data_IF_656443341254
#
_entry.id   IF_656443341254
#
_cell.length_a   1.000
_cell.length_b   1.000
_cell.length_c   1.000
_cell.angle_alpha   90.00
_cell.angle_beta   90.00
_cell.angle_gamma   90.00
#
_symmetry.space_group_name_H-M   'P 1'
#
loop_
_entity.id
_entity.type
_entity.pdbx_description
1 polymer ?
#
# COMPACT_ATOMS: atom_id res chain seq x y z
N UNK A 1 -38.93 3.64 17.18
CA UNK A 1 -37.32 4.45 17.07
C UNK A 1 -36.69 3.80 17.86
N UNK A 2 -35.73 2.57 17.77
CA UNK A 2 -34.78 1.51 19.00
C UNK A 2 -32.79 2.27 18.40
N UNK A 3 -32.78 2.99 19.91
CA UNK A 3 -31.53 3.20 20.44
C UNK A 3 -30.52 2.96 19.81
N UNK A 4 -29.34 4.02 19.20
CA UNK A 4 -28.07 3.99 18.76
C UNK A 4 -27.54 2.90 19.47
N UNK A 5 -26.44 2.03 18.47
CA UNK A 5 -25.17 1.04 18.81
C UNK A 5 -23.90 1.61 17.59
N UNK A 6 -24.02 2.93 18.17
CA UNK A 6 -22.29 2.92 17.21
C UNK A 6 -21.41 2.11 17.58
N UNK A 7 -21.76 0.89 17.09
CA UNK A 7 -20.30 -0.02 17.74
C UNK A 7 -18.82 0.75 17.18
N UNK A 8 -18.07 0.58 17.67
CA UNK A 8 -16.98 1.40 16.86
C UNK A 8 -15.92 0.37 16.15
N UNK A 9 -16.42 0.41 15.14
CA UNK A 9 -15.77 -0.27 13.32
C UNK A 9 -14.36 -0.43 14.10
N UNK A 10 -13.91 -1.20 14.82
CA UNK A 10 -12.19 -1.51 14.18
C UNK A 10 -11.98 -1.21 12.96
N UNK A 11 -11.41 -0.18 12.71
CA UNK A 11 -10.73 -0.41 11.48
C UNK A 11 -10.34 -1.68 11.01
N UNK A 12 -11.01 -1.83 9.24
CA UNK A 12 -10.38 -3.25 9.19
C UNK A 12 -9.25 -3.07 8.80
N UNK A 13 -8.60 -4.49 9.48
CA UNK A 13 -7.02 -4.34 9.12
C UNK A 13 -6.89 -4.41 7.45
N UNK A 14 -5.91 -3.80 6.71
CA UNK A 14 -6.01 -4.10 5.42
C UNK A 14 -5.49 -5.09 4.50
N UNK A 15 -6.39 -5.90 3.94
CA UNK A 15 -5.96 -6.78 2.92
C UNK A 15 -4.83 -6.82 2.12
N UNK A 16 -4.33 -7.79 1.21
CA UNK A 16 -2.99 -7.54 0.55
C UNK A 16 -3.23 -6.86 -0.79
N UNK A 17 -5.08 -6.82 -1.20
CA UNK A 17 -5.07 -5.74 -2.30
C UNK A 17 -5.44 -4.49 -2.04
N UNK A 18 -6.13 -4.15 -0.47
CA UNK A 18 -6.43 -3.24 -0.35
C UNK A 18 -4.87 -2.45 -0.14
N UNK A 19 -3.51 -2.78 0.54
CA UNK A 19 -2.42 -2.09 0.67
C UNK A 19 -1.81 -2.40 -0.82
N UNK A 20 -2.48 -2.97 -2.11
CA UNK A 20 -1.24 -2.68 -3.07
C UNK A 20 -2.41 -1.95 -3.73
N UNK A 21 -3.35 -1.73 -3.86
CA UNK A 21 -4.39 -0.81 -4.25
C UNK A 21 -3.76 0.97 -3.76
N UNK A 22 -3.59 0.95 -2.22
CA UNK A 22 -2.63 2.21 -1.64
C UNK A 22 -1.58 2.68 -2.36
N UNK A 23 -0.39 1.62 -2.49
CA UNK A 23 0.33 1.69 -3.26
C UNK A 23 0.03 2.07 -4.82
N UNK A 24 -0.30 1.65 -5.05
CA UNK A 24 -1.08 2.66 -6.75
C UNK A 24 -1.11 3.70 -6.59
N UNK A 25 -2.44 3.86 -5.99
CA UNK A 25 -3.12 5.39 -5.65
C UNK A 25 -1.58 6.54 -4.95
N UNK A 26 -0.50 6.05 -4.32
CA UNK A 26 0.51 6.74 -4.02
C UNK A 26 1.42 6.95 -5.43
N UNK A 27 2.05 5.86 -5.91
CA UNK A 27 2.41 6.11 -7.39
C UNK A 27 1.62 6.96 -8.24
N UNK A 28 0.61 6.98 -8.61
CA UNK A 28 -0.25 7.58 -9.11
C UNK A 28 -0.10 8.70 -9.27
N UNK A 29 -0.38 9.34 -7.85
CA UNK A 29 0.40 10.64 -7.29
C UNK A 29 1.47 11.72 -7.14
N UNK A 30 2.41 10.55 -6.46
CA UNK A 30 4.09 10.74 -6.67
C UNK A 30 4.69 9.52 -7.10
N UNK A 31 5.00 9.53 -8.82
CA UNK A 31 6.00 8.70 -9.50
C UNK A 31 7.05 8.27 -9.29
N UNK A 32 7.61 9.85 -8.91
CA UNK A 32 9.05 9.65 -7.89
C UNK A 32 9.12 9.27 -7.01
N UNK A 33 8.24 8.93 -5.88
CA UNK A 33 8.44 8.86 -4.50
C UNK A 33 10.02 8.29 -4.36
N UNK A 34 10.31 8.40 -2.94
CA UNK A 34 11.55 7.48 -2.38
C UNK A 34 11.05 6.35 -1.60
N UNK A 35 11.49 5.44 -1.89
CA UNK A 35 11.28 3.96 -1.00
C UNK A 35 11.07 4.13 0.41
N UNK A 36 11.35 5.16 0.83
CA UNK A 36 11.63 5.25 2.76
C UNK A 36 10.07 6.26 2.88
N UNK A 37 9.92 6.84 1.81
CA UNK A 37 8.77 7.69 1.96
C UNK A 37 7.28 7.03 1.16
N UNK A 38 7.68 6.23 0.57
CA UNK A 38 6.33 5.20 0.32
C UNK A 38 6.15 4.44 1.02
N UNK A 39 6.11 4.05 1.88
CA UNK A 39 6.11 3.46 3.22
C UNK A 39 5.02 4.07 4.35
N UNK A 40 5.45 5.32 4.38
CA UNK A 40 4.62 6.83 5.21
C UNK A 40 3.60 7.38 4.36
N UNK A 41 3.74 7.37 3.25
CA UNK A 41 2.48 7.76 2.22
C UNK A 41 1.60 6.39 2.18
N UNK A 42 2.08 5.14 2.00
CA UNK A 42 1.24 4.47 1.61
C UNK A 42 0.47 4.09 3.27
N UNK A 43 1.01 4.10 4.10
CA UNK A 43 0.01 4.38 5.73
C UNK A 43 -0.74 4.99 5.73
N UNK A 44 -0.16 6.75 5.09
CA UNK A 44 -1.20 7.74 5.82
C UNK A 44 -2.67 7.28 4.54
N UNK A 45 -2.69 7.14 3.38
CA UNK A 45 -3.40 6.58 2.04
C UNK A 45 -4.41 5.35 2.91
N UNK A 46 -3.42 4.35 3.69
CA UNK A 46 -4.34 3.65 4.21
C UNK A 46 -5.17 3.61 5.28
N UNK A 47 -5.06 4.86 6.16
CA UNK A 47 -5.67 5.80 6.96
C UNK A 47 -6.39 6.40 6.83
N UNK A 48 -6.40 7.48 5.88
CA UNK A 48 -7.35 7.95 4.85
C UNK A 48 -8.38 6.98 4.62
N UNK A 49 -8.36 5.85 3.98
CA UNK A 49 -9.21 5.22 3.46
C UNK A 49 -10.32 4.41 4.42
N UNK A 50 -9.62 4.55 5.60
CA UNK A 50 -10.25 4.60 6.78
C UNK A 50 -9.84 2.65 7.44
N UNK A 51 -8.77 2.07 7.01
CA UNK A 51 -8.05 1.64 7.61
C UNK A 51 -6.95 1.66 8.81
N UNK A 52 -6.86 0.17 9.36
CA UNK A 52 -5.40 0.64 10.73
C UNK A 52 -3.99 0.38 9.85
N UNK A 53 -3.15 1.06 9.46
CA UNK A 53 -2.31 0.73 8.82
C UNK A 53 -1.37 1.35 9.84
N UNK A 54 -1.30 1.18 11.36
CA UNK A 54 -0.24 1.37 12.77
C UNK A 54 0.54 0.31 12.41
N UNK A 55 0.20 -1.32 12.43
CA UNK A 55 1.24 -2.05 12.13
C UNK A 55 1.75 -2.93 10.85
N UNK A 56 1.23 -1.66 10.02
CA UNK A 56 2.13 -1.83 8.63
C UNK A 56 3.26 -1.56 8.49
N UNK A 57 4.56 -2.48 8.56
CA UNK A 57 5.39 -2.59 8.30
C UNK A 57 6.35 -2.21 6.99
N UNK A 58 7.12 -1.88 6.89
CA UNK A 58 7.65 -1.59 5.25
C UNK A 58 7.84 -3.37 4.96
N UNK A 59 8.23 -4.25 5.02
CA UNK A 59 8.33 -5.51 5.17
C UNK A 59 7.07 -5.93 4.19
N UNK A 60 5.99 -5.66 4.60
CA UNK A 60 5.03 -6.06 4.10
C UNK A 60 4.13 -5.07 3.29
N UNK A 61 4.26 -4.22 3.21
CA UNK A 61 4.09 -2.84 1.77
C UNK A 61 5.43 -3.07 0.91
N UNK A 62 6.51 -3.87 0.92
CA UNK A 62 7.51 -4.08 0.29
C UNK A 62 6.95 -5.57 -0.93
N UNK A 63 6.99 -6.66 0.12
CA UNK A 63 6.45 -7.87 0.03
C UNK A 63 4.85 -7.98 -1.38
N UNK A 64 4.12 -6.60 -1.21
CA UNK A 64 2.87 -6.33 -1.79
C UNK A 64 3.52 -5.99 -2.89
N UNK A 65 4.22 -5.12 -2.72
CA UNK A 65 5.05 -4.25 -3.88
C UNK A 65 5.50 -5.21 -5.15
N UNK A 66 6.40 -6.20 -4.39
CA UNK A 66 7.74 -6.99 -5.31
C UNK A 66 6.34 -8.03 -6.07
N UNK A 67 5.05 -8.28 -5.03
CA UNK A 67 4.51 -9.74 -5.63
C UNK A 67 3.97 -9.13 -7.19
N UNK A 68 3.21 -7.73 -6.62
CA UNK A 68 2.32 -6.75 -8.13
C UNK A 68 3.33 -6.78 -9.19
N UNK A 69 4.26 -6.11 -9.07
CA UNK A 69 5.67 -5.96 -9.88
C UNK A 69 6.01 -6.79 -10.66
N UNK A 70 6.11 -8.22 -10.05
CA UNK A 70 6.81 -9.45 -10.60
C UNK A 70 5.42 -9.96 -11.20
N UNK A 71 4.13 -9.95 -11.27
CA UNK A 71 2.73 -10.09 -11.51
C UNK A 71 2.75 -9.18 -12.70
N UNK A 72 3.53 -8.71 -12.71
CA UNK A 72 3.38 -7.72 -14.35
C UNK A 72 2.09 -6.91 -14.15
N UNK A 73 1.35 -6.23 -12.81
CA UNK A 73 0.16 -6.12 -12.74
C UNK A 73 0.73 -4.38 -12.12
N UNK A 74 2.32 -4.41 -11.77
CA UNK A 74 2.74 -3.10 -11.82
C UNK A 74 3.54 -2.63 -12.05
N UNK A 75 4.07 -1.35 -12.92
CA UNK A 75 5.17 -0.60 -13.44
C UNK A 75 6.20 -0.72 -12.49
N UNK A 76 7.53 -1.08 -12.51
CA UNK A 76 8.91 -0.80 -11.82
C UNK A 76 9.19 0.75 -11.45
N UNK A 77 8.11 1.66 -10.37
CA UNK A 77 8.57 3.24 -10.70
C UNK A 77 9.32 3.70 -9.88
N UNK A 78 9.80 2.49 -8.77
CA UNK A 78 11.03 3.04 -8.00
C UNK A 78 12.41 2.44 -8.44
N UNK A 79 12.58 1.55 -9.68
CA UNK A 79 14.05 1.13 -9.68
C UNK A 79 14.65 0.00 -9.36
N UNK A 80 13.73 -0.26 -8.64
CA UNK A 80 14.45 -1.41 -7.51
C UNK A 80 14.50 -2.84 -7.68
N UNK A 81 13.60 -2.94 -8.61
CA UNK A 81 13.43 -4.64 -9.25
C UNK A 81 14.64 -4.16 -10.49
N UNK A 82 15.87 -3.75 -10.34
CA UNK A 82 16.75 -3.46 -11.48
C UNK A 82 16.87 -4.61 -12.55
N UNK A 83 16.86 -4.50 -13.41
CA UNK A 83 16.66 -5.21 -14.58
C UNK A 83 17.73 -6.16 -14.53
N UNK A 84 17.52 -7.64 -14.26
CA UNK A 84 18.03 -8.88 -14.75
C UNK A 84 18.17 -9.08 -16.46
N UNK A 85 18.73 -7.45 -16.91
CA UNK A 85 19.04 -7.40 -18.49
C UNK A 85 20.17 -8.78 -18.34
N UNK A 86 20.14 -10.08 -18.51
CA UNK A 86 21.22 -10.35 -19.31
C UNK A 86 20.80 -11.30 -20.58
N UNK A 87 20.83 -10.20 -21.52
CA UNK A 87 21.09 -10.91 -23.07
C UNK A 87 20.02 -11.97 -23.91
#
# INVERSE_FOLDING_TARGET
>A
MGRRRGGRRRRPYPRREDVANAILSVLARKPHIHPAELVDEVKAELENMGFYAGLVNAKRVWRTYEEYVRAGRMHDYLGVMGEGTET
#
